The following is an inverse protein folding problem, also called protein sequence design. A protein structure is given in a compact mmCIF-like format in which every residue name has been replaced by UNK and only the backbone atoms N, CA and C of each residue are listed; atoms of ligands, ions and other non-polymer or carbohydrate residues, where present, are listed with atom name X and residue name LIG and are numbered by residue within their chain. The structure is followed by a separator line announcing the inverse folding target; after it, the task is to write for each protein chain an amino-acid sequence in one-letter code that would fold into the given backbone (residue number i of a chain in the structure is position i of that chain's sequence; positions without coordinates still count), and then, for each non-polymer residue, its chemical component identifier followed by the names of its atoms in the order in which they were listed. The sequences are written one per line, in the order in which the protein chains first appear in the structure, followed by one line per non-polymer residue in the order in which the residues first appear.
data_IF_103039364300
#
_entry.id   IF_103039364300
#
_cell.length_a   1.000
_cell.length_b   1.000
_cell.length_c   1.000
_cell.angle_alpha   90.00
_cell.angle_beta   90.00
_cell.angle_gamma   90.00
#
_symmetry.space_group_name_H-M   'P 1'
#
loop_
_entity.id
_entity.type
_entity.pdbx_description
1 polymer ?
#
# COMPACT_ATOMS: atom_id res chain seq x y z
N UNK A 1 -45.92 7.57 -23.40
CA UNK A 1 -46.02 7.92 -22.32
C UNK A 1 -44.84 8.42 -21.67
N UNK A 2 -44.98 9.97 -21.33
CA UNK A 2 -43.90 10.92 -21.66
C UNK A 2 -44.49 11.37 -19.87
N UNK A 3 -43.08 11.26 -19.24
CA UNK A 3 -42.93 12.28 -17.89
C UNK A 3 -42.14 13.05 -18.13
N UNK A 4 -42.69 14.27 -17.59
CA UNK A 4 -41.62 15.50 -17.59
C UNK A 4 -40.51 15.63 -16.84
N UNK A 5 -39.51 16.45 -17.00
CA UNK A 5 -37.88 16.65 -16.75
C UNK A 5 -38.64 17.67 -15.01
N UNK A 6 -38.57 17.46 -14.24
CA UNK A 6 -38.15 18.46 -12.97
C UNK A 6 -36.42 18.93 -12.44
N UNK A 7 -37.17 20.30 -12.40
CA UNK A 7 -35.49 21.14 -12.34
C UNK A 7 -35.53 21.78 -10.85
N UNK A 8 -34.25 21.65 -10.71
CA UNK A 8 -33.97 22.85 -8.75
C UNK A 8 -33.93 22.28 -8.28
N UNK A 9 -32.75 22.63 -6.93
CA UNK A 9 -32.46 24.12 -6.87
C UNK A 9 -30.92 23.94 -6.39
N UNK A 10 -29.81 25.25 -6.63
CA UNK A 10 -28.98 24.98 -6.27
C UNK A 10 -29.13 25.75 -4.71
N UNK A 11 -28.18 25.43 -3.58
CA UNK A 11 -27.95 25.96 -2.61
C UNK A 11 -26.40 25.99 -2.13
N UNK A 12 -25.72 27.25 -2.50
CA UNK A 12 -24.34 26.99 -1.84
C UNK A 12 -24.14 27.47 -0.42
N UNK A 13 -23.29 26.47 0.17
CA UNK A 13 -22.67 27.26 1.68
C UNK A 13 -21.48 27.21 1.97
N UNK A 14 -20.53 28.09 2.61
CA UNK A 14 -19.30 28.57 2.54
C UNK A 14 -19.13 28.45 4.01
N UNK A 15 -18.38 27.57 4.69
CA UNK A 15 -18.10 27.69 5.98
C UNK A 15 -16.41 27.45 6.11
N UNK A 16 -16.25 29.01 6.55
CA UNK A 16 -14.54 29.37 6.63
C UNK A 16 -14.63 28.96 8.19
N UNK A 17 -13.91 27.64 8.80
CA UNK A 17 -12.97 27.72 9.71
C UNK A 17 -11.78 28.15 9.61
N UNK A 18 -10.68 29.20 10.27
CA UNK A 18 -9.51 29.24 10.74
C UNK A 18 -9.65 28.82 12.35
N UNK A 19 -8.28 28.07 12.09
CA UNK A 19 -7.91 27.38 13.20
C UNK A 19 -6.12 27.37 12.90
N UNK A 20 -5.68 28.60 13.74
CA UNK A 20 -5.00 28.43 14.48
C UNK A 20 -3.93 27.94 15.81
N UNK A 21 -3.43 26.83 15.60
CA UNK A 21 -2.61 26.68 16.90
C UNK A 21 -1.70 26.61 16.48
N UNK A 22 -0.55 27.88 17.83
CA UNK A 22 0.80 27.75 17.69
C UNK A 22 0.73 26.76 19.24
N UNK A 23 2.24 26.00 18.59
CA UNK A 23 3.03 25.38 19.70
C UNK A 23 4.63 25.83 20.01
N UNK A 24 4.81 26.00 21.42
CA UNK A 24 5.79 26.57 21.92
C UNK A 24 6.28 25.70 22.58
N UNK A 25 8.02 25.67 22.68
CA UNK A 25 8.70 25.59 23.65
C UNK A 25 9.18 24.17 23.77
N UNK A 26 10.68 23.79 24.33
CA UNK A 26 11.33 24.75 24.31
C UNK A 26 12.87 23.41 24.47
N UNK A 27 14.30 24.40 24.97
CA UNK A 27 15.16 23.85 24.88
C UNK A 27 15.90 22.93 25.80
N UNK A 28 16.75 22.22 25.48
CA UNK A 28 17.67 21.69 26.08
C UNK A 28 18.97 20.97 25.42
N UNK A 29 20.23 20.81 25.59
CA UNK A 29 20.73 21.52 26.60
C UNK A 29 22.44 20.99 26.17
N UNK A 30 22.87 21.96 26.34
CA UNK A 30 24.79 21.29 25.73
C UNK A 30 26.19 21.39 27.15
N UNK A 31 26.94 19.63 26.75
CA UNK A 31 27.79 20.03 27.56
C UNK A 31 28.65 19.86 26.24
N UNK A 32 29.89 20.35 26.55
CA UNK A 32 31.21 20.02 25.92
C UNK A 32 32.55 20.41 27.03
N UNK A 33 33.70 20.22 26.72
CA UNK A 33 34.12 18.84 26.66
C UNK A 33 35.20 17.85 27.46
N UNK A 34 36.17 17.36 27.78
CA UNK A 34 37.75 17.24 27.67
C UNK A 34 37.86 15.65 27.96
N UNK A 35 39.12 15.53 27.85
CA UNK A 35 40.12 14.45 28.44
C UNK A 35 40.91 13.77 26.90
N UNK A 36 41.77 13.78 26.10
CA UNK A 36 42.87 13.67 26.33
C UNK A 36 43.17 12.35 26.37
N UNK A 37 44.53 12.10 25.94
CA UNK A 37 44.56 10.52 25.74
C UNK A 37 46.13 9.69 26.47
N UNK A 38 45.73 8.33 26.30
CA UNK A 38 47.13 7.85 26.91
C UNK A 38 46.71 6.57 26.25
N UNK A 39 47.56 5.67 25.04
CA UNK A 39 47.52 4.43 24.90
C UNK A 39 47.94 3.22 25.97
N UNK A 40 47.51 2.00 25.46
CA UNK A 40 48.81 0.72 25.91
C UNK A 40 47.16 -0.76 25.71
N UNK A 41 48.30 -1.67 26.27
CA UNK A 41 48.09 -2.61 24.89
C UNK A 41 47.52 -3.58 24.99
N UNK A 42 47.68 -4.65 23.69
CA UNK A 42 47.03 -5.97 23.10
C UNK A 42 46.56 -6.84 24.42
N UNK A 43 45.53 -7.88 24.07
CA UNK A 43 45.52 -8.90 24.37
C UNK A 43 44.49 -10.38 23.47
N UNK A 44 45.66 -11.11 22.93
CA UNK A 44 44.67 -12.61 22.10
C UNK A 44 43.33 -12.16 21.70
N UNK A 45 43.18 -12.90 20.44
CA UNK A 45 42.25 -13.62 19.84
C UNK A 45 41.30 -14.39 21.21
N UNK A 46 40.41 -13.75 20.84
CA UNK A 46 38.93 -15.34 21.14
C UNK A 46 38.28 -15.15 19.56
N UNK A 47 38.20 -16.39 19.38
CA UNK A 47 37.43 -16.75 18.23
C UNK A 47 35.72 -16.50 18.57
N UNK A 48 35.24 -15.54 17.49
CA UNK A 48 34.14 -15.13 17.91
C UNK A 48 32.86 -16.01 17.23
N UNK A 49 31.99 -17.19 18.01
CA UNK A 49 31.14 -17.63 17.25
C UNK A 49 30.52 -16.88 16.02
N UNK A 50 30.54 -17.08 14.96
CA UNK A 50 30.00 -16.24 14.26
C UNK A 50 28.51 -17.27 13.90
N UNK A 51 27.16 -16.13 14.05
CA UNK A 51 26.05 -16.47 14.29
C UNK A 51 25.64 -17.31 13.34
N UNK A 52 25.53 -18.94 13.19
CA UNK A 52 24.79 -19.43 12.32
C UNK A 52 23.34 -18.68 11.48
N UNK A 53 23.69 -18.26 10.20
CA UNK A 53 22.14 -17.53 9.58
C UNK A 53 21.28 -18.51 9.88
N UNK A 54 20.34 -17.81 10.34
CA UNK A 54 19.30 -18.92 10.61
C UNK A 54 18.67 -19.22 9.15
N UNK A 55 18.13 -20.46 8.38
CA UNK A 55 17.35 -20.81 7.28
C UNK A 55 16.67 -19.19 7.25
N UNK A 56 16.80 -19.02 5.41
CA UNK A 56 16.20 -18.04 4.93
C UNK A 56 14.89 -18.79 4.75
N UNK A 57 13.68 -18.19 5.52
CA UNK A 57 12.47 -18.84 5.12
C UNK A 57 11.89 -18.94 3.74
N UNK A 58 11.86 -20.10 2.97
CA UNK A 58 11.28 -19.43 1.71
C UNK A 58 10.65 -18.52 1.81
N UNK A 59 10.63 -17.96 0.50
CA UNK A 59 8.96 -16.51 0.71
C UNK A 59 7.91 -17.63 0.59
N UNK A 60 6.75 -16.87 1.12
CA UNK A 60 5.80 -17.00 1.51
C UNK A 60 4.75 -16.92 0.12
N UNK A 61 3.70 -17.53 0.14
CA UNK A 61 3.13 -17.17 -1.36
C UNK A 61 2.35 -16.13 -1.13
N UNK A 62 2.87 -15.28 -2.50
CA UNK A 62 2.63 -13.88 -2.74
C UNK A 62 3.64 -12.79 -2.04
N UNK A 63 4.87 -13.21 -1.48
CA UNK A 63 5.87 -12.27 -0.61
C UNK A 63 6.51 -11.39 -1.98
N UNK A 64 6.30 -11.93 -3.37
CA UNK A 64 6.99 -10.93 -4.30
C UNK A 64 6.19 -10.34 -5.16
N UNK A 65 6.98 -9.72 -6.08
CA UNK A 65 6.32 -9.25 -7.32
C UNK A 65 6.12 -10.36 -8.49
N UNK A 66 6.93 -11.08 -8.47
CA UNK A 66 6.92 -12.51 -9.58
C UNK A 66 5.96 -13.70 -8.73
N UNK A 67 5.50 -13.54 -7.54
CA UNK A 67 4.58 -14.59 -6.54
C UNK A 67 3.04 -13.84 -6.45
N UNK A 68 2.95 -12.41 -6.63
CA UNK A 68 1.82 -12.07 -5.82
C UNK A 68 0.46 -12.30 -6.68
N UNK A 69 0.69 -12.96 -8.13
CA UNK A 69 -0.62 -13.28 -8.70
C UNK A 69 -0.45 -14.93 -9.32
N UNK A 70 -1.48 -15.34 -9.80
CA UNK A 70 -1.21 -16.50 -10.34
C UNK A 70 -0.74 -16.52 -11.54
N UNK A 71 -0.33 -17.97 -11.41
CA UNK A 71 0.47 -18.12 -13.00
C UNK A 71 -0.42 -17.77 -14.62
N UNK A 72 -1.67 -17.82 -14.21
CA UNK A 72 -2.53 -17.78 -15.47
C UNK A 72 -2.71 -15.79 -15.47
N UNK A 73 -2.68 -15.60 -14.41
CA UNK A 73 -2.39 -13.80 -14.41
C UNK A 73 -1.35 -13.57 -14.94
N UNK A 74 -0.12 -14.02 -14.51
CA UNK A 74 1.16 -13.71 -15.40
C UNK A 74 1.11 -13.96 -16.69
N UNK A 75 0.76 -14.91 -16.96
CA UNK A 75 0.24 -15.65 -18.74
C UNK A 75 -0.18 -14.26 -19.42
N UNK A 76 -1.67 -13.88 -18.56
CA UNK A 76 -2.45 -13.12 -19.11
C UNK A 76 -1.72 -11.20 -18.97
N UNK A 77 -0.42 -10.63 -18.00
CA UNK A 77 0.31 -10.01 -17.79
C UNK A 77 0.97 -9.47 -19.65
N UNK A 78 1.61 -10.85 -19.55
CA UNK A 78 2.32 -11.02 -21.06
C UNK A 78 1.62 -11.13 -22.05
N UNK A 79 0.75 -11.72 -22.29
CA UNK A 79 -0.12 -11.72 -23.23
C UNK A 79 -0.81 -10.11 -23.61
N UNK A 80 -1.05 -9.13 -22.74
CA UNK A 80 -1.81 -7.74 -22.64
C UNK A 80 -0.33 -6.93 -23.25
N UNK A 81 1.16 -7.66 -22.95
CA UNK A 81 2.19 -7.01 -23.23
C UNK A 81 2.51 -5.76 -21.86
N UNK A 82 2.09 -6.26 -20.99
CA UNK A 82 2.42 -5.69 -19.57
C UNK A 82 3.86 -6.02 -18.86
N UNK A 83 4.82 -5.25 -18.85
CA UNK A 83 6.05 -5.47 -18.31
C UNK A 83 5.89 -4.77 -16.77
N UNK A 84 6.95 -5.48 -15.76
CA UNK A 84 7.39 -4.95 -14.78
C UNK A 84 7.78 -3.02 -14.94
N UNK A 85 7.42 -2.35 -14.11
CA UNK A 85 7.65 -1.41 -13.67
C UNK A 85 7.69 -0.80 -12.69
N UNK A 86 8.49 0.48 -12.20
CA UNK A 86 8.76 1.12 -10.85
C UNK A 86 7.25 0.95 -10.44
N UNK A 87 7.47 1.15 -9.14
CA UNK A 87 5.90 1.08 -8.49
C UNK A 87 5.85 2.66 -7.93
N UNK A 88 4.48 3.56 -8.70
CA UNK A 88 4.07 4.86 -7.80
C UNK A 88 2.98 5.18 -7.77
N UNK A 89 2.85 5.11 -6.08
CA UNK A 89 1.09 4.90 -5.84
C UNK A 89 0.61 6.17 -6.14
N UNK A 90 -0.52 5.94 -6.63
CA UNK A 90 -1.85 6.88 -6.95
C UNK A 90 -2.97 7.22 -6.53
N UNK A 91 -3.18 5.75 -5.48
CA UNK A 91 -4.60 5.95 -4.24
C UNK A 91 -3.96 5.73 -3.03
N UNK A 92 -4.58 6.25 -2.20
CA UNK A 92 -4.64 6.30 -1.08
C UNK A 92 -3.73 5.36 0.35
N UNK A 93 -4.65 4.06 -0.15
CA UNK A 93 -4.61 2.92 0.27
C UNK A 93 -3.38 2.38 -0.06
N UNK A 94 -2.80 2.42 -1.87
CA UNK A 94 -1.46 2.13 -2.02
C UNK A 94 -0.25 2.86 -1.10
N UNK A 95 -0.22 3.93 -0.73
CA UNK A 95 0.68 4.85 -0.07
C UNK A 95 0.61 4.60 1.87
N UNK A 96 -0.71 4.10 2.00
CA UNK A 96 -0.62 3.35 3.62
C UNK A 96 0.23 2.05 3.47
N UNK A 97 -0.41 1.29 2.31
CA UNK A 97 0.32 -0.52 2.45
C UNK A 97 2.07 -0.14 2.23
N UNK A 98 2.77 1.15 1.34
CA UNK A 98 3.72 1.38 0.76
C UNK A 98 4.56 1.94 2.59
N UNK A 99 3.76 2.40 3.05
CA UNK A 99 4.21 3.54 4.33
C UNK A 99 4.66 1.90 5.65
N UNK A 100 3.28 1.35 5.67
CA UNK A 100 3.89 -0.15 6.61
C UNK A 100 4.49 -1.11 5.96
N UNK A 101 5.36 -0.70 5.05
CA UNK A 101 6.77 -1.37 4.55
C UNK A 101 6.05 -3.17 3.71
N UNK A 102 4.62 -2.70 3.31
CA UNK A 102 4.03 -3.60 2.33
C UNK A 102 4.53 -4.16 0.84
N UNK A 103 4.23 -5.09 0.60
CA UNK A 103 4.52 -5.30 -0.99
C UNK A 103 4.19 -4.29 -2.07
N UNK A 104 4.93 -3.89 -2.97
CA UNK A 104 4.38 -3.19 -4.08
C UNK A 104 4.75 -3.16 -5.45
N UNK A 105 3.65 -3.97 -6.53
CA UNK A 105 3.83 -4.12 -7.78
C UNK A 105 3.35 -3.33 -8.95
N UNK A 106 4.47 -2.74 -9.88
CA UNK A 106 3.30 -2.91 -10.69
C UNK A 106 3.60 -3.02 -12.19
N UNK A 107 3.19 -3.20 -13.32
CA UNK A 107 3.45 -3.67 -14.60
C UNK A 107 2.30 -2.73 -15.72
N UNK A 108 3.13 -2.36 -16.23
CA UNK A 108 2.71 -1.18 -16.95
C UNK A 108 3.15 -1.92 -19.22
N UNK A 109 2.59 -0.67 -19.87
CA UNK A 109 3.13 -1.19 -21.36
C UNK A 109 3.95 0.23 -21.13
N UNK A 110 5.21 0.05 -22.30
CA UNK A 110 5.83 0.93 -23.04
C UNK A 110 5.18 2.06 -23.20
N UNK A 111 5.49 3.11 -22.85
CA UNK A 111 4.74 4.81 -23.93
C UNK A 111 3.69 5.00 -23.55
N UNK A 112 2.77 3.80 -22.19
CA UNK A 112 1.14 4.25 -22.59
C UNK A 112 1.15 5.06 -21.23
N UNK A 113 0.12 4.93 -20.66
CA UNK A 113 -0.47 5.26 -18.83
C UNK A 113 -1.17 4.06 -18.48
N UNK A 114 -1.19 3.32 -18.92
CA UNK A 114 -2.13 1.54 -18.95
C UNK A 114 -0.61 1.19 -17.93
N UNK A 115 -1.04 0.88 -16.51
CA UNK A 115 -0.75 0.26 -15.15
C UNK A 115 -1.61 -0.13 -14.71
N UNK A 116 -1.38 -1.37 -14.32
CA UNK A 116 -1.74 -2.59 -13.76
C UNK A 116 -0.58 -2.45 -11.63
N UNK A 117 -1.47 -1.67 -10.63
CA UNK A 117 -0.93 -1.92 -9.82
C UNK A 117 -1.35 -3.29 -8.26
N UNK A 118 -0.44 -3.63 -7.86
CA UNK A 118 -1.40 -4.59 -6.73
C UNK A 118 -0.09 -3.93 -5.68
N UNK A 119 -0.69 -3.78 -4.50
CA UNK A 119 -0.09 -3.67 -2.99
C UNK A 119 -0.66 -4.31 -2.16
N UNK A 120 0.15 -4.85 -1.08
CA UNK A 120 0.04 -6.25 0.07
C UNK A 120 0.31 -5.77 1.53
N UNK A 121 -0.05 -5.51 2.37
CA UNK A 121 0.77 -5.88 3.68
C UNK A 121 -0.42 -6.57 5.07
N UNK A 122 0.18 -7.18 5.83
CA UNK A 122 -0.88 -7.95 6.67
C UNK A 122 -0.60 -6.60 7.39
N UNK A 123 -2.36 -6.88 8.26
CA UNK A 123 -3.15 -6.19 9.02
C UNK A 123 -2.55 -5.73 10.33
N UNK A 124 -1.74 -6.79 10.66
CA UNK A 124 -1.69 -6.56 12.38
C UNK A 124 -2.50 -7.13 12.96
N UNK A 125 -3.66 -7.74 12.59
CA UNK A 125 -4.84 -7.63 13.13
C UNK A 125 -5.81 -6.31 13.86
N UNK A 126 -5.29 -5.30 12.93
CA UNK A 126 -6.28 -4.24 13.06
C UNK A 126 -6.75 -4.06 11.82
N UNK A 127 -8.02 -5.17 11.12
CA UNK A 127 -8.75 -4.88 10.34
C UNK A 127 -10.04 -3.73 10.21
N UNK A 128 -10.14 -3.92 12.26
CA UNK A 128 -11.22 -2.66 11.99
C UNK A 128 -10.89 -0.96 11.74
N UNK A 129 -9.45 -0.72 11.92
CA UNK A 129 -9.00 0.21 11.23
C UNK A 129 -8.60 0.62 9.72
N UNK A 130 -8.14 -0.58 9.30
CA UNK A 130 -8.40 -0.70 7.80
C UNK A 130 -9.78 -0.49 7.18
N UNK A 131 -10.42 -1.16 8.26
CA UNK A 131 -12.25 -0.87 7.52
C UNK A 131 -12.66 0.55 7.28
N UNK A 132 -12.58 0.62 8.45
CA UNK A 132 -12.21 2.65 8.74
C UNK A 132 -11.98 3.76 7.95
N UNK A 133 -10.25 3.86 7.35
CA UNK A 133 -9.76 4.10 6.47
C UNK A 133 -10.08 3.89 4.85
N UNK A 134 -10.63 2.61 4.94
CA UNK A 134 -11.23 2.55 3.62
C UNK A 134 -12.47 3.20 3.24
N UNK A 135 -13.52 3.00 4.26
CA UNK A 135 -14.86 3.88 4.50
C UNK A 135 -14.58 5.98 4.21
N UNK A 136 -13.10 5.80 4.86
CA UNK A 136 -12.99 7.46 4.66
C UNK A 136 -12.39 8.01 3.44
N UNK A 137 -11.42 6.48 2.64
CA UNK A 137 -11.29 6.74 1.25
C UNK A 137 -12.29 6.61 0.31
N UNK A 138 -13.56 6.50 0.32
CA UNK A 138 -14.73 6.27 -0.25
C UNK A 138 -14.43 4.78 -0.73
N UNK A 139 -14.22 3.84 -0.57
CA UNK A 139 -14.08 2.47 -0.16
C UNK A 139 -15.52 1.82 0.08
N UNK A 140 -16.24 1.39 -0.49
CA UNK A 140 -17.47 0.45 -0.12
C UNK A 140 -17.55 -0.89 -0.31
N UNK A 141 -17.83 -1.88 0.85
CA UNK A 141 -17.98 -3.19 1.03
C UNK A 141 -18.84 -3.83 -0.24
N UNK A 142 -18.63 -4.49 -0.86
CA UNK A 142 -18.81 -5.19 -2.14
C UNK A 142 -18.99 -6.50 -2.12
N UNK A 143 -17.82 -7.55 -1.76
CA UNK A 143 -17.69 -8.57 -2.20
C UNK A 143 -17.87 -9.29 -3.54
N UNK A 144 -17.12 -8.54 -4.78
CA UNK A 144 -17.15 -8.36 -5.85
C UNK A 144 -15.88 -7.87 -6.57
N UNK A 145 -15.39 -8.31 -7.31
CA UNK A 145 -15.33 -9.51 -7.79
C UNK A 145 -15.06 -11.02 -6.93
N UNK A 146 -14.49 -10.61 -5.54
CA UNK A 146 -13.77 -11.64 -4.67
C UNK A 146 -14.60 -11.38 -2.90
N UNK A 147 -14.98 -12.71 -2.23
CA UNK A 147 -15.26 -11.94 -0.66
C UNK A 147 -14.50 -11.35 0.07
N UNK A 148 -15.08 -10.26 0.60
CA UNK A 148 -14.37 -9.10 1.30
C UNK A 148 -14.17 -8.01 0.92
N UNK A 149 -13.88 -8.14 -0.75
CA UNK A 149 -13.48 -7.01 -1.63
C UNK A 149 -14.60 -5.63 -0.94
N UNK A 150 -13.91 -4.34 -1.33
CA UNK A 150 -14.38 -3.12 -1.29
C UNK A 150 -14.13 -2.45 -2.84
N UNK A 151 -14.94 -2.08 -3.26
CA UNK A 151 -14.92 -1.31 -4.54
C UNK A 151 -14.26 0.43 -4.26
N UNK A 152 -13.32 0.93 -4.89
CA UNK A 152 -12.96 2.24 -4.52
C UNK A 152 -13.29 3.18 -5.31
N UNK A 153 -13.44 4.70 -5.54
CA UNK A 153 -13.78 5.65 -6.79
C UNK A 153 -13.08 4.99 -8.04
N UNK A 154 -14.48 5.51 -9.13
CA UNK A 154 -13.58 5.70 -10.59
C UNK A 154 -12.86 6.54 -10.52
N UNK A 155 -11.20 5.74 -11.40
CA UNK A 155 -9.98 7.06 -11.52
C UNK A 155 -10.84 7.56 -12.51
N UNK A 156 -10.08 9.00 -12.97
CA UNK A 156 -10.96 10.28 -13.54
C UNK A 156 -10.23 10.16 -14.50
N UNK A 157 -8.80 9.50 -15.13
CA UNK A 157 -8.33 9.59 -16.63
C UNK A 157 -8.70 7.87 -17.36
N UNK A 158 -9.36 7.10 -16.83
CA UNK A 158 -9.72 5.65 -17.36
C UNK A 158 -11.08 4.99 -17.05
N UNK A 159 -11.65 5.40 -15.83
CA UNK A 159 -12.99 5.48 -15.70
C UNK A 159 -12.92 3.61 -14.30
N UNK A 160 -11.82 3.15 -14.21
CA UNK A 160 -11.59 2.12 -13.71
C UNK A 160 -11.84 2.29 -11.75
N UNK A 161 -12.58 1.42 -11.76
CA UNK A 161 -12.81 1.51 -10.44
C UNK A 161 -11.66 0.62 -9.67
N UNK A 162 -10.91 0.69 -8.81
CA UNK A 162 -9.87 -0.52 -8.27
C UNK A 162 -10.43 -1.13 -7.20
N UNK A 163 -10.24 -2.38 -6.88
CA UNK A 163 -10.48 -3.18 -5.61
C UNK A 163 -9.53 -3.47 -4.66
N UNK A 164 -9.96 -3.55 -3.40
CA UNK A 164 -9.02 -3.69 -2.25
C UNK A 164 -9.95 -4.61 -1.29
N UNK A 165 -9.02 -5.35 -0.86
CA UNK A 165 -9.56 -6.92 -0.70
C UNK A 165 -8.93 -6.66 0.78
N UNK A 166 -10.08 -7.30 1.93
CA UNK A 166 -9.10 -6.99 3.01
C UNK A 166 -10.00 -8.54 3.62
N UNK A 167 -9.02 -9.33 3.73
CA UNK A 167 -9.28 -10.92 4.09
C UNK A 167 -7.86 -11.55 4.70
N UNK A 168 -8.11 -12.66 5.62
CA UNK A 168 -7.06 -13.63 5.89
C UNK A 168 -6.06 -12.49 6.70
N UNK A 169 -6.28 -11.66 7.72
CA UNK A 169 -5.62 -10.40 8.27
C UNK A 169 -4.67 -9.78 7.36
N UNK A 170 -5.07 -9.54 5.79
CA UNK A 170 -4.30 -8.98 4.79
C UNK A 170 -4.94 -8.07 4.32
N UNK A 171 -4.44 -6.82 3.95
CA UNK A 171 -4.89 -6.00 2.93
C UNK A 171 -4.20 -5.66 1.39
N UNK A 172 -5.24 -6.07 0.49
CA UNK A 172 -4.39 -6.21 -0.65
C UNK A 172 -5.30 -4.69 -1.59
N UNK A 173 -4.42 -4.06 -2.10
CA UNK A 173 -4.92 -3.17 -3.26
C UNK A 173 -4.65 -3.96 -4.27
N UNK A 174 -5.71 -3.84 -5.65
CA UNK A 174 -5.64 -4.04 -7.23
C UNK A 174 -6.27 -3.01 -7.63
N UNK A 175 -5.73 -2.01 -8.80
CA UNK A 175 -6.29 -0.92 -9.88
C UNK A 175 -6.86 -1.23 -11.16
N UNK A 176 -6.68 -2.99 -11.01
CA UNK A 176 -7.81 -3.58 -12.16
C UNK A 176 -8.51 -4.38 -11.55
N UNK A 177 -10.04 -4.61 -11.48
CA UNK A 177 -10.52 -5.47 -11.05
C UNK A 177 -10.50 -7.02 -11.19
N UNK A 178 -10.48 -6.92 -13.18
CA UNK A 178 -10.05 -8.05 -13.26
C UNK A 178 -9.13 -9.22 -12.89
N UNK A 179 -8.19 -8.52 -12.11
CA UNK A 179 -6.92 -9.00 -11.16
C UNK A 179 -7.52 -9.34 -10.02
N UNK A 180 -8.46 -8.98 -9.65
CA UNK A 180 -8.51 -9.30 -7.89
C UNK A 180 -8.70 -11.05 -7.37
N UNK A 181 -9.67 -11.14 -8.65
CA UNK A 181 -9.53 -12.89 -8.76
C UNK A 181 -8.24 -13.85 -8.74
N UNK A 182 -7.04 -13.31 -8.89
CA UNK A 182 -6.05 -14.35 -9.02
C UNK A 182 -4.70 -13.15 -8.30
N UNK A 183 -5.32 -12.76 -7.35
CA UNK A 183 -4.10 -11.73 -6.21
C UNK A 183 -4.05 -13.22 -5.60
N UNK A 184 -3.32 -13.77 -4.91
CA UNK A 184 -2.77 -14.49 -4.31
C UNK A 184 -2.34 -13.80 -2.87
N UNK A 185 -2.64 -14.33 -1.49
CA UNK A 185 -2.67 -13.61 -0.27
C UNK A 185 -1.22 -13.72 0.23
N UNK A 186 -0.95 -12.73 0.99
CA UNK A 186 0.36 -12.62 1.64
C UNK A 186 0.44 -13.67 2.80
N UNK A 187 1.78 -14.32 2.54
CA UNK A 187 1.57 -15.84 3.58
C UNK A 187 3.25 -15.11 4.86
#
# INVERSE_FOLDING_TARGET
MTRPHSRRAAAATPLLVLFALGVAGCTAGVPAPSDTAEPSPSPAASTSETPEASPSEAPAVGATCDTVLTPEAYTKLEADGLVPMPFTPFDPVEVRIADEGGLTCSWGKPQTDLVLAVAQVATGGDDAAWTAALADGGYTPTDDPVAGAYTGQPDAGNGITPIVILADGTITFVSVPAYAGWVRPAS
#
